data_IF_586325892441
#
_entry.id   IF_586325892441
#
_cell.length_a   1.000
_cell.length_b   1.000
_cell.length_c   1.000
_cell.angle_alpha   90.00
_cell.angle_beta   90.00
_cell.angle_gamma   90.00
#
_symmetry.space_group_name_H-M   'P 1'
#
loop_
_entity.id
_entity.type
_entity.pdbx_description
1 polymer ?
#
# COMPACT_ATOMS: atom_id res chain seq x y z
N UNK A 1 -44.01 -23.00 -9.37
CA UNK A 1 -44.17 -22.02 -9.24
C UNK A 1 -43.23 -21.35 -7.85
N UNK A 2 -42.62 -21.07 -7.65
CA UNK A 2 -41.97 -20.32 -6.64
C UNK A 2 -41.19 -19.38 -7.19
N UNK A 3 -41.40 -18.10 -6.58
CA UNK A 3 -40.77 -16.83 -7.51
C UNK A 3 -39.06 -17.07 -6.43
N UNK A 4 -38.11 -17.02 -6.81
CA UNK A 4 -36.63 -16.77 -5.78
C UNK A 4 -36.33 -15.36 -6.03
N UNK A 5 -36.90 -14.59 -4.74
CA UNK A 5 -36.85 -13.10 -4.63
C UNK A 5 -34.94 -12.61 -4.23
N UNK A 6 -34.06 -12.37 -5.37
CA UNK A 6 -32.67 -12.12 -5.40
C UNK A 6 -32.83 -10.81 -4.49
N UNK A 7 -31.64 -11.37 -3.65
CA UNK A 7 -31.37 -9.91 -2.95
C UNK A 7 -30.15 -9.20 -3.62
N UNK A 8 -31.02 -8.12 -3.72
CA UNK A 8 -30.28 -7.09 -4.90
C UNK A 8 -29.03 -6.42 -3.82
N UNK A 9 -27.63 -6.47 -4.08
CA UNK A 9 -26.33 -5.58 -3.75
C UNK A 9 -27.02 -4.19 -3.35
N UNK A 10 -27.13 -3.37 -2.82
CA UNK A 10 -27.49 -2.15 -2.49
C UNK A 10 -26.32 -1.20 -3.35
N UNK A 11 -27.16 -0.40 -4.51
CA UNK A 11 -26.10 0.33 -5.00
C UNK A 11 -26.05 1.38 -4.29
N UNK A 12 -24.83 1.75 -3.89
CA UNK A 12 -24.40 3.16 -3.42
C UNK A 12 -24.66 4.07 -4.34
N UNK A 13 -25.79 4.89 -4.40
CA UNK A 13 -25.72 6.40 -5.04
C UNK A 13 -24.58 7.06 -4.65
N UNK A 14 -23.68 7.40 -5.37
CA UNK A 14 -22.68 8.53 -4.93
C UNK A 14 -23.24 9.96 -5.65
N UNK A 15 -24.10 10.61 -3.99
CA UNK A 15 -24.90 11.41 -4.25
C UNK A 15 -25.07 12.29 -3.20
N UNK A 16 -24.25 11.69 -2.29
CA UNK A 16 -24.30 12.98 -0.85
C UNK A 16 -23.90 14.11 -1.11
N UNK A 17 -24.90 15.05 -0.18
CA UNK A 17 -24.05 16.67 -0.59
C UNK A 17 -22.79 16.81 -0.14
N UNK A 18 -21.96 16.87 -0.21
CA UNK A 18 -20.71 16.66 0.18
C UNK A 18 -20.64 18.63 0.84
N UNK A 19 -19.66 18.75 1.84
CA UNK A 19 -19.91 20.12 2.41
C UNK A 19 -18.99 20.81 2.06
N UNK A 20 -19.79 21.84 1.80
CA UNK A 20 -18.94 23.69 0.69
C UNK A 20 -17.82 23.31 2.04
N UNK A 21 -16.30 23.97 1.36
CA UNK A 21 -15.43 23.87 2.03
C UNK A 21 -14.70 25.63 1.79
N UNK A 22 -15.60 26.29 2.39
CA UNK A 22 -15.45 28.01 1.56
C UNK A 22 -13.91 28.72 2.29
N UNK A 23 -13.45 27.67 3.26
CA UNK A 23 -11.74 28.79 3.09
C UNK A 23 -10.83 27.90 2.18
N UNK A 24 -9.70 28.32 2.03
CA UNK A 24 -8.67 28.00 1.44
C UNK A 24 -7.44 28.25 2.11
N UNK A 25 -6.36 27.46 1.97
CA UNK A 25 -4.71 27.98 2.17
C UNK A 25 -4.03 27.52 1.02
N UNK A 26 -2.63 28.06 0.94
CA UNK A 26 -2.24 28.58 -0.31
C UNK A 26 -0.29 28.21 -0.04
N UNK A 27 0.25 27.20 -0.01
CA UNK A 27 1.72 26.54 0.01
C UNK A 27 2.53 26.29 -1.31
N UNK A 28 3.29 26.66 -2.13
CA UNK A 28 3.70 26.09 -2.96
C UNK A 28 2.81 25.55 -4.13
N UNK A 29 2.88 24.82 -4.68
CA UNK A 29 1.78 24.21 -5.62
C UNK A 29 0.65 23.04 -4.94
N UNK A 30 0.55 23.66 -3.49
CA UNK A 30 -0.51 22.99 -2.74
C UNK A 30 -1.53 23.68 -2.42
N UNK A 31 -2.80 23.68 -2.71
CA UNK A 31 -3.93 24.19 -1.98
C UNK A 31 -5.25 23.50 -1.21
N UNK A 32 -4.86 23.79 -0.15
CA UNK A 32 -6.24 22.81 0.86
C UNK A 32 -7.24 23.58 1.37
N UNK A 33 -8.16 23.00 1.17
CA UNK A 33 -9.54 23.56 0.80
C UNK A 33 -10.36 23.01 2.14
N UNK A 34 -10.82 23.92 3.11
CA UNK A 34 -11.36 23.51 4.16
C UNK A 34 -12.68 24.19 5.08
N UNK A 35 -13.23 23.60 5.82
CA UNK A 35 -14.48 24.11 6.66
C UNK A 35 -14.16 24.44 7.73
N UNK A 36 -14.43 25.68 8.71
CA UNK A 36 -14.68 25.81 10.16
C UNK A 36 -15.96 25.64 10.77
N UNK A 37 -17.15 24.98 9.96
CA UNK A 37 -18.32 24.84 10.55
C UNK A 37 -18.50 23.43 9.67
N UNK A 38 -19.43 22.89 10.80
CA UNK A 38 -20.83 21.64 9.80
C UNK A 38 -19.37 20.62 10.01
N UNK A 39 -19.88 19.10 8.88
CA UNK A 39 -19.37 17.86 9.47
C UNK A 39 -17.65 17.71 9.30
N UNK A 40 -17.90 18.94 7.84
CA UNK A 40 -16.04 18.21 7.15
C UNK A 40 -15.25 19.74 8.38
N UNK A 41 -15.45 20.73 9.37
CA UNK A 41 -15.41 21.21 10.36
C UNK A 41 -13.52 20.55 10.88
N UNK A 42 -12.86 21.52 10.64
CA UNK A 42 -11.21 21.38 11.09
C UNK A 42 -11.17 22.22 12.46
N UNK A 43 -10.46 21.61 13.46
CA UNK A 43 -9.65 21.79 14.42
C UNK A 43 -9.14 23.46 14.24
N UNK A 44 -9.60 24.24 15.45
CA UNK A 44 -9.26 25.82 15.03
C UNK A 44 -7.97 26.82 15.85
N UNK A 45 -7.05 25.49 16.42
CA UNK A 45 -6.03 26.11 17.04
C UNK A 45 -5.30 26.87 16.00
N UNK A 46 -4.54 27.94 16.80
CA UNK A 46 -3.47 28.69 15.76
C UNK A 46 -2.95 28.95 16.54
N UNK A 47 -2.14 28.17 16.93
CA UNK A 47 -0.63 28.65 17.95
C UNK A 47 0.06 29.62 17.63
N UNK A 48 0.55 29.96 16.63
CA UNK A 48 1.62 30.30 15.81
C UNK A 48 0.86 31.86 15.08
N UNK A 49 -0.67 32.00 15.65
CA UNK A 49 -1.45 33.15 14.90
C UNK A 49 -1.29 33.65 13.44
N UNK A 50 -0.77 32.25 12.74
CA UNK A 50 -0.82 32.43 11.14
C UNK A 50 -2.03 33.10 10.69
N UNK A 51 -2.93 33.31 11.30
CA UNK A 51 -4.47 33.29 10.04
C UNK A 51 -4.76 31.96 9.40
N UNK A 52 -3.97 30.94 9.73
CA UNK A 52 -4.63 29.33 9.53
C UNK A 52 -4.56 28.53 10.74
N UNK A 53 -5.53 27.38 10.68
CA UNK A 53 -5.53 26.48 11.93
C UNK A 53 -4.30 25.39 11.44
N UNK A 54 -3.84 25.49 12.57
CA UNK A 54 -2.99 24.41 12.53
C UNK A 54 -2.61 23.23 12.50
N UNK A 55 -3.87 22.71 12.42
CA UNK A 55 -4.44 21.35 11.30
C UNK A 55 -4.63 21.45 9.65
N UNK A 56 -4.52 22.38 9.58
CA UNK A 56 -4.49 22.60 8.05
C UNK A 56 -2.96 23.17 7.83
N UNK A 57 -1.94 23.61 8.42
CA UNK A 57 -0.50 23.88 8.19
C UNK A 57 -0.07 22.71 8.08
N UNK A 58 -0.39 21.77 9.19
CA UNK A 58 0.45 20.34 9.14
C UNK A 58 -0.04 19.53 8.27
N UNK A 59 -1.36 19.07 7.68
CA UNK A 59 -1.05 18.55 6.69
C UNK A 59 -0.79 19.16 5.35
N UNK A 60 -0.57 20.74 5.17
CA UNK A 60 -0.11 21.02 4.46
C UNK A 60 1.63 20.74 4.37
N UNK A 61 2.37 20.60 5.32
CA UNK A 61 3.66 21.00 5.21
C UNK A 61 4.14 19.13 5.48
N UNK A 62 3.09 18.09 5.60
CA UNK A 62 3.48 16.69 5.14
C UNK A 62 3.60 16.57 3.82
N UNK A 63 2.45 16.70 3.35
CA UNK A 63 1.94 16.58 1.59
C UNK A 63 3.28 17.59 1.20
N UNK A 64 3.98 18.56 1.28
CA UNK A 64 5.11 19.17 0.97
C UNK A 64 6.23 18.82 1.19
N UNK A 65 6.31 18.09 2.26
CA UNK A 65 8.09 17.55 3.00
C UNK A 65 7.57 16.36 1.98
N UNK A 66 6.73 15.59 1.64
CA UNK A 66 6.74 14.29 0.93
C UNK A 66 6.98 14.69 -0.79
N UNK A 67 6.48 15.90 -1.11
CA UNK A 67 6.42 16.16 -2.51
C UNK A 67 8.12 16.60 -2.74
N UNK A 68 8.77 17.07 -2.18
CA UNK A 68 10.21 17.54 -1.81
C UNK A 68 11.29 16.71 -1.55
N UNK A 69 10.55 15.52 -0.98
CA UNK A 69 11.83 14.46 -0.59
C UNK A 69 11.33 13.38 -1.70
N UNK A 70 10.23 13.12 -2.65
CA UNK A 70 10.37 12.37 -3.50
C UNK A 70 10.74 12.84 -4.30
N UNK A 71 9.91 14.23 -4.77
CA UNK A 71 10.09 14.58 -6.24
C UNK A 71 12.01 15.31 -6.65
N UNK A 72 11.89 16.44 -5.53
CA UNK A 72 13.52 17.14 -5.71
C UNK A 72 14.50 16.57 -4.95
N UNK A 73 14.82 15.51 -3.95
CA UNK A 73 15.88 14.88 -3.14
C UNK A 73 15.96 13.80 -4.08
N UNK A 74 14.44 12.65 -3.92
CA UNK A 74 15.09 11.49 -4.44
C UNK A 74 14.86 11.54 -6.10
N UNK A 75 14.23 12.43 -6.79
CA UNK A 75 14.31 12.42 -8.15
C UNK A 75 12.79 11.44 -8.69
N UNK A 76 12.02 11.01 -7.99
CA UNK A 76 10.66 10.67 -8.33
C UNK A 76 9.72 11.20 -9.45
N UNK A 77 9.54 10.31 -10.21
CA UNK A 77 8.70 11.09 -11.28
C UNK A 77 7.63 12.38 -10.50
N UNK A 78 8.00 13.51 -10.78
CA UNK A 78 6.92 14.79 -10.14
C UNK A 78 5.68 14.60 -10.82
N UNK A 79 4.47 14.11 -10.38
CA UNK A 79 3.15 14.33 -10.81
C UNK A 79 2.54 15.42 -11.30
N UNK A 80 3.15 16.85 -11.24
CA UNK A 80 3.04 18.11 -11.77
C UNK A 80 3.86 18.29 -13.36
N UNK A 81 4.39 17.14 -13.25
CA UNK A 81 5.38 17.22 -14.93
C UNK A 81 4.99 16.33 -15.78
N UNK A 82 4.06 15.75 -14.77
CA UNK A 82 3.36 13.99 -16.03
C UNK A 82 2.80 14.39 -17.23
N UNK A 83 3.26 13.79 -18.22
CA UNK A 83 2.26 13.50 -19.19
C UNK A 83 1.49 12.81 -19.39
N UNK A 84 0.53 12.28 -18.27
CA UNK A 84 -0.43 12.24 -18.20
C UNK A 84 -1.12 13.39 -17.77
N UNK A 85 -0.81 14.34 -17.08
CA UNK A 85 -1.84 15.28 -16.74
C UNK A 85 -0.77 16.82 -17.44
N UNK A 86 -1.51 16.93 -18.35
CA UNK A 86 -0.47 18.09 -19.21
C UNK A 86 -1.47 19.30 -18.39
N UNK A 87 -0.76 20.38 -17.95
CA UNK A 87 -1.07 21.59 -17.92
C UNK A 87 -1.37 21.73 -16.30
N UNK A 88 -1.47 20.73 -15.53
CA UNK A 88 -1.55 20.78 -14.42
C UNK A 88 -0.50 21.56 -13.73
N UNK A 89 -1.20 22.46 -12.35
CA UNK A 89 0.17 23.65 -12.15
C UNK A 89 0.13 23.41 -10.40
N UNK A 90 -1.24 22.56 -9.95
CA UNK A 90 -1.10 22.43 -8.23
C UNK A 90 -2.06 21.29 -8.25
N UNK A 91 -2.08 20.72 -6.77
CA UNK A 91 -2.24 19.41 -6.11
C UNK A 91 -3.36 19.94 -5.23
N UNK A 92 -4.97 19.97 -5.12
CA UNK A 92 -6.02 20.32 -4.49
C UNK A 92 -5.99 19.45 -3.68
N UNK A 93 -6.03 19.45 -2.05
CA UNK A 93 -6.17 18.70 -0.78
C UNK A 93 -7.41 19.56 -0.42
N UNK A 94 -8.77 18.52 0.13
CA UNK A 94 -10.04 18.81 0.23
C UNK A 94 -10.41 18.12 1.55
N UNK A 95 -10.25 18.55 2.72
CA UNK A 95 -10.13 18.56 4.36
C UNK A 95 -11.93 18.33 4.61
N UNK A 96 -12.00 17.00 4.65
CA UNK A 96 -13.41 16.66 4.40
C UNK A 96 -14.07 15.38 5.71
N UNK A 97 -15.06 15.38 6.05
CA UNK A 97 -15.30 14.08 6.91
C UNK A 97 -15.28 13.13 5.81
N UNK A 98 -15.08 11.48 6.66
CA UNK A 98 -14.45 10.59 5.97
C UNK A 98 -15.47 10.22 5.23
N UNK A 99 -16.64 9.94 5.78
CA UNK A 99 -17.90 9.59 5.02
C UNK A 99 -18.30 9.99 3.88
N UNK A 100 -17.88 11.46 3.52
CA UNK A 100 -17.99 12.15 2.00
C UNK A 100 -17.20 11.54 0.89
N UNK A 101 -16.36 10.79 0.86
CA UNK A 101 -15.31 10.18 0.56
C UNK A 101 -15.07 8.78 0.37
N UNK A 102 -15.73 7.87 1.43
CA UNK A 102 -15.64 6.17 0.76
C UNK A 102 -14.97 6.06 2.30
N UNK A 103 -14.88 6.73 4.07
CA UNK A 103 -14.91 6.42 5.35
C UNK A 103 -13.01 5.86 5.34
N UNK A 104 -12.44 6.49 4.28
CA UNK A 104 -11.12 6.07 4.57
C UNK A 104 -10.22 7.61 5.59
N UNK A 105 -8.85 7.20 5.36
CA UNK A 105 -8.34 8.86 5.91
C UNK A 105 -8.09 9.21 5.19
N UNK A 106 -7.81 9.10 3.40
CA UNK A 106 -7.65 9.90 2.59
C UNK A 106 -7.94 8.87 1.18
N UNK A 107 -8.11 9.73 -0.06
CA UNK A 107 -7.99 9.02 -1.44
C UNK A 107 -7.46 10.46 -2.05
N UNK A 108 -6.14 9.92 -2.85
CA UNK A 108 -6.00 10.10 -4.17
C UNK A 108 -6.78 9.90 -5.13
N UNK A 109 -6.83 11.09 -6.12
CA UNK A 109 -7.57 10.72 -7.58
C UNK A 109 -6.49 11.11 -8.47
N UNK A 110 -6.32 10.03 -9.88
CA UNK A 110 -5.88 10.03 -10.83
C UNK A 110 -6.21 10.50 -12.06
N UNK A 111 -7.01 11.49 -12.12
CA UNK A 111 -7.88 12.68 -13.32
C UNK A 111 -6.88 13.98 -12.50
N UNK A 112 -7.20 14.38 -13.75
CA UNK A 112 -6.78 16.22 -13.90
C UNK A 112 -8.27 16.65 -13.81
N UNK A 113 -8.51 17.84 -13.12
CA UNK A 113 -9.41 18.60 -13.44
C UNK A 113 -9.17 19.96 -13.39
N UNK A 114 -9.79 21.20 -13.70
CA UNK A 114 -9.96 22.55 -13.50
C UNK A 114 -9.91 22.75 -11.92
N UNK A 115 -8.55 23.69 -11.78
CA UNK A 115 -8.37 23.97 -10.27
C UNK A 115 -9.79 24.63 -9.90
N UNK A 116 -10.19 24.93 -8.24
CA UNK A 116 -11.25 25.27 -7.83
C UNK A 116 -10.35 27.22 -8.21
N UNK A 117 -11.64 27.96 -8.72
CA UNK A 117 -10.88 29.55 -8.15
C UNK A 117 -10.87 30.09 -7.11
N UNK A 118 -9.72 30.80 -6.78
CA UNK A 118 -9.36 31.40 -5.86
C UNK A 118 -8.39 32.45 -6.28
N UNK A 119 -8.38 33.78 -4.94
CA UNK A 119 -7.75 35.10 -5.59
C UNK A 119 -6.29 34.78 -6.00
N UNK A 120 -5.71 33.56 -5.19
CA UNK A 120 -3.86 33.52 -5.66
C UNK A 120 -3.82 32.57 -6.96
N UNK A 121 -4.80 31.73 -7.42
CA UNK A 121 -4.64 31.26 -8.84
C UNK A 121 -5.05 31.74 -10.11
N UNK A 122 -4.96 30.82 -11.00
CA UNK A 122 -5.26 31.79 -12.41
C UNK A 122 -6.51 30.41 -12.94
N UNK A 123 -6.98 31.64 -13.65
CA UNK A 123 -8.16 30.85 -14.02
C UNK A 123 -7.99 29.81 -15.52
N UNK A 124 -6.72 29.34 -15.79
CA UNK A 124 -6.92 28.18 -16.77
C UNK A 124 -5.97 27.06 -15.86
N UNK A 125 -5.61 27.41 -14.71
CA UNK A 125 -4.82 26.34 -13.73
C UNK A 125 -6.35 24.68 -13.85
N UNK A 126 -4.86 24.13 -13.46
CA UNK A 126 -5.52 22.25 -13.49
C UNK A 126 -4.82 21.98 -12.31
N UNK A 127 -5.46 21.02 -11.79
CA UNK A 127 -5.44 20.33 -10.31
C UNK A 127 -5.26 18.93 -10.57
N UNK A 128 -4.66 18.01 -10.08
CA UNK A 128 -4.88 16.94 -9.45
C UNK A 128 -5.06 17.03 -8.09
N UNK A 129 -5.88 15.83 -7.54
CA UNK A 129 -6.59 15.83 -6.20
C UNK A 129 -6.69 15.06 -5.36
N UNK A 130 -6.48 15.35 -3.98
CA UNK A 130 -6.80 14.18 -2.83
C UNK A 130 -7.48 14.55 -1.40
N UNK A 131 -8.39 13.83 -1.10
CA UNK A 131 -9.04 14.02 -0.43
C UNK A 131 -8.21 13.69 1.05
N UNK A 132 -8.17 14.64 2.32
CA UNK A 132 -8.05 13.79 3.58
C UNK A 132 -9.00 14.16 4.54
N UNK A 133 -9.08 13.18 5.46
CA UNK A 133 -10.15 13.06 6.62
C UNK A 133 -9.64 14.06 7.46
N UNK A 134 -10.44 14.83 7.68
CA UNK A 134 -10.58 16.20 9.22
C UNK A 134 -10.16 15.68 10.15
N UNK A 135 -10.11 14.38 10.48
CA UNK A 135 -9.77 13.60 11.61
C UNK A 135 -8.53 13.31 11.84
N UNK A 136 -7.76 13.26 10.34
CA UNK A 136 -6.17 13.21 10.86
C UNK A 136 -4.99 13.77 10.85
N UNK A 137 -4.60 13.71 11.79
CA UNK A 137 -3.63 14.45 12.97
C UNK A 137 -2.38 14.21 12.15
N UNK A 138 -1.94 15.12 11.25
CA UNK A 138 -0.50 15.08 10.38
C UNK A 138 0.68 14.33 11.42
N UNK A 139 0.86 15.13 12.53
CA UNK A 139 2.03 14.45 13.50
C UNK A 139 1.47 13.07 14.17
N UNK A 140 1.25 12.37 13.71
CA UNK A 140 0.42 10.92 14.24
C UNK A 140 0.29 9.83 13.13
N UNK A 141 -0.07 10.79 12.36
CA UNK A 141 -0.88 9.83 10.93
C UNK A 141 -0.31 9.60 9.53
N UNK A 142 0.40 9.33 9.07
CA UNK A 142 1.51 9.27 7.64
C UNK A 142 0.51 9.71 6.43
N UNK A 143 -1.10 9.29 6.73
CA UNK A 143 -2.25 9.54 5.31
C UNK A 143 -1.50 10.83 4.13
N UNK A 144 -1.34 12.17 4.88
CA UNK A 144 -1.22 13.16 3.89
C UNK A 144 -0.16 12.35 2.82
N UNK A 145 1.21 12.32 3.42
CA UNK A 145 2.61 11.73 2.73
C UNK A 145 2.27 10.09 1.48
N UNK A 146 1.40 9.76 2.43
CA UNK A 146 0.37 8.07 1.32
C UNK A 146 0.16 8.56 0.34
N UNK A 147 -1.27 9.25 0.36
CA UNK A 147 -1.60 9.64 -0.44
C UNK A 147 -1.15 10.72 -1.51
N UNK A 148 0.29 11.70 -1.41
CA UNK A 148 0.71 12.11 -2.22
C UNK A 148 1.64 11.22 -2.85
N UNK A 149 1.80 10.04 -1.86
CA UNK A 149 2.97 9.33 -2.97
C UNK A 149 1.85 8.67 -4.36
N UNK A 150 0.99 8.01 -3.95
CA UNK A 150 -0.04 7.88 -4.49
C UNK A 150 0.00 8.35 -6.05
N UNK A 151 -0.16 10.13 -5.99
CA UNK A 151 -0.24 10.94 -7.10
C UNK A 151 0.79 10.97 -7.77
N UNK A 152 2.04 10.43 -7.45
CA UNK A 152 3.54 10.30 -7.88
C UNK A 152 3.30 8.96 -8.58
N UNK A 153 2.86 7.83 -7.80
CA UNK A 153 2.19 6.47 -8.92
C UNK A 153 1.74 6.96 -10.01
N UNK A 154 0.19 7.43 -10.18
CA UNK A 154 -0.70 7.71 -11.20
C UNK A 154 -0.06 8.99 -11.82
N UNK A 155 1.32 9.24 -11.33
CA UNK A 155 1.98 10.24 -12.52
C UNK A 155 2.89 9.14 -13.65
N UNK A 156 3.08 8.19 -12.91
CA UNK A 156 3.97 7.41 -13.85
C UNK A 156 3.39 6.18 -14.36
N UNK A 157 1.96 6.30 -14.22
CA UNK A 157 2.02 4.74 -14.91
C UNK A 157 0.33 4.20 -14.44
N UNK A 158 -0.47 3.84 -15.62
CA UNK A 158 -1.05 3.47 -15.74
C UNK A 158 -1.97 2.43 -14.73
N UNK A 159 -1.58 1.54 -14.21
CA UNK A 159 -1.20 0.26 -13.03
C UNK A 159 -1.84 0.68 -12.31
N UNK A 160 -3.18 0.10 -11.92
CA UNK A 160 -3.65 0.36 -10.55
C UNK A 160 -3.83 -1.32 -9.47
N UNK A 161 -3.07 -1.94 -9.77
CA UNK A 161 -2.86 -3.56 -8.96
C UNK A 161 -2.89 -3.32 -7.16
N UNK A 162 -3.83 -3.25 -6.43
CA UNK A 162 -3.50 -3.12 -5.10
C UNK A 162 -2.16 -3.17 -4.57
N UNK A 163 -1.76 -4.80 -4.79
CA UNK A 163 -0.37 -5.19 -4.22
C UNK A 163 0.51 -4.18 -4.86
N UNK A 164 1.07 -3.32 -5.93
CA UNK A 164 1.75 -2.90 -6.46
C UNK A 164 1.37 -1.43 -5.97
N UNK A 165 0.42 -0.70 -5.84
CA UNK A 165 -0.43 0.57 -5.49
C UNK A 165 -0.21 0.95 -3.61
N UNK A 166 -0.43 -0.12 -3.28
CA UNK A 166 -0.78 -0.18 -1.81
C UNK A 166 0.51 -0.59 -1.18
N UNK A 167 0.87 -1.88 -1.73
CA UNK A 167 2.10 -2.22 -1.13
C UNK A 167 3.48 -1.38 -0.77
N UNK A 168 3.76 -1.25 -1.97
CA UNK A 168 5.02 0.48 -2.76
C UNK A 168 4.55 1.30 -1.73
N UNK A 169 2.99 1.70 -1.41
CA UNK A 169 2.94 3.67 -0.69
C UNK A 169 3.34 3.09 0.58
N UNK A 170 2.81 1.80 1.03
CA UNK A 170 3.23 1.32 2.64
C UNK A 170 4.98 1.51 2.63
N UNK A 171 5.96 0.97 1.81
CA UNK A 171 7.16 1.68 1.86
C UNK A 171 7.67 2.87 1.75
N UNK A 172 6.75 3.41 1.08
CA UNK A 172 7.09 4.91 1.07
C UNK A 172 6.66 5.81 2.57
N UNK A 173 5.93 5.00 3.34
CA UNK A 173 5.77 6.26 4.43
C UNK A 173 7.16 5.77 5.45
N UNK A 174 7.62 4.96 5.06
CA UNK A 174 9.10 4.92 5.80
C UNK A 174 9.74 5.97 5.28
N UNK A 175 9.77 6.93 4.75
CA UNK A 175 10.49 8.04 4.01
C UNK A 175 10.46 9.27 4.64
N UNK A 176 9.15 9.33 5.65
CA UNK A 176 8.82 10.70 6.57
C UNK A 176 8.90 9.82 8.43
N UNK A 177 8.30 8.38 8.06
CA UNK A 177 8.13 7.67 9.24
C UNK A 177 9.76 7.31 10.19
N UNK A 178 9.64 6.82 11.32
CA UNK A 178 10.53 6.19 12.47
C UNK A 178 10.66 5.01 11.99
N UNK A 179 11.72 4.36 12.38
CA UNK A 179 12.22 2.95 12.89
C UNK A 179 12.13 2.06 11.31
N UNK A 180 13.37 2.77 10.42
CA UNK A 180 13.65 2.36 9.02
C UNK A 180 12.64 1.59 8.24
N UNK A 181 12.71 0.53 7.59
CA UNK A 181 11.75 0.00 6.46
C UNK A 181 11.16 -0.91 7.59
N UNK A 182 10.70 -1.29 8.70
CA UNK A 182 10.23 -2.25 8.88
C UNK A 182 10.27 -3.31 8.96
N UNK A 183 8.97 -4.71 8.60
CA UNK A 183 9.12 -6.10 8.84
C UNK A 183 10.02 -6.32 7.26
N UNK A 184 10.56 -7.57 7.29
CA UNK A 184 10.94 -8.27 6.15
C UNK A 184 10.74 -9.64 6.25
N UNK A 185 9.60 -10.45 5.13
CA UNK A 185 8.86 -11.46 5.46
C UNK A 185 9.75 -12.80 4.57
N UNK A 186 10.29 -11.71 3.67
CA UNK A 186 11.35 -12.53 2.68
C UNK A 186 12.67 -12.48 2.83
N UNK A 187 13.67 -13.29 2.14
CA UNK A 187 15.32 -13.06 2.34
C UNK A 187 15.28 -11.97 1.30
N UNK A 188 16.33 -11.07 1.49
CA UNK A 188 16.42 -9.32 1.08
C UNK A 188 17.42 -9.95 -0.45
N UNK A 189 18.21 -10.87 -0.69
CA UNK A 189 18.79 -11.75 -1.04
C UNK A 189 17.81 -12.38 -2.49
N UNK A 190 16.64 -12.53 -2.73
CA UNK A 190 15.82 -13.60 -3.62
C UNK A 190 15.84 -14.43 -2.81
N UNK A 191 15.16 -16.12 -3.26
CA UNK A 191 15.24 -16.11 -4.91
C UNK A 191 14.07 -15.27 -5.39
N UNK A 192 14.93 -14.00 -6.34
CA UNK A 192 14.35 -13.36 -7.15
C UNK A 192 14.64 -14.08 -8.93
N UNK A 193 13.04 -14.12 -9.81
CA UNK A 193 11.74 -13.98 -9.22
C UNK A 193 11.85 -14.87 -8.11
N UNK A 194 10.12 -14.45 -7.23
CA UNK A 194 9.63 -15.52 -6.58
C UNK A 194 9.25 -16.97 -7.28
N UNK A 195 8.87 -18.03 -6.92
CA UNK A 195 8.26 -19.47 -7.34
C UNK A 195 7.09 -18.87 -8.06
N UNK A 196 6.94 -19.32 -9.17
CA UNK A 196 5.60 -18.92 -10.16
C UNK A 196 4.47 -19.49 -9.49
N UNK A 197 4.53 -20.51 -8.29
CA UNK A 197 3.58 -20.24 -7.32
C UNK A 197 3.30 -19.51 -6.58
N UNK A 198 3.67 -18.63 -6.11
CA UNK A 198 4.07 -18.00 -4.77
C UNK A 198 3.25 -16.10 -5.46
N UNK A 199 3.67 -15.93 -6.76
CA UNK A 199 2.50 -15.13 -7.92
C UNK A 199 1.23 -14.84 -7.20
N UNK A 200 0.55 -15.74 -7.39
CA UNK A 200 -0.57 -15.63 -7.06
C UNK A 200 -1.29 -14.96 -5.84
N UNK A 201 -0.59 -15.42 -4.74
CA UNK A 201 -0.57 -15.00 -3.72
C UNK A 201 0.05 -13.60 -3.33
N UNK A 202 0.79 -13.27 -4.11
CA UNK A 202 1.46 -11.75 -4.07
C UNK A 202 0.60 -10.65 -4.35
N UNK A 203 -0.28 -11.01 -5.52
CA UNK A 203 -0.85 -10.28 -6.25
C UNK A 203 -2.76 -10.07 -5.90
N UNK A 204 -2.67 -11.46 -5.12
CA UNK A 204 -4.00 -10.82 -4.21
C UNK A 204 -3.69 -9.99 -3.33
N UNK A 205 -2.83 -9.88 -2.81
CA UNK A 205 -2.05 -8.61 -1.25
C UNK A 205 -3.09 -7.12 -1.66
N UNK A 206 -2.53 -6.73 -1.00
CA UNK A 206 -2.93 -5.07 -0.66
C UNK A 206 -1.65 -4.68 0.08
N UNK A 207 -1.78 -4.00 1.82
CA UNK A 207 -0.37 -3.64 2.19
C UNK A 207 0.50 -4.55 2.46
N UNK A 208 0.41 -5.77 2.74
CA UNK A 208 1.22 -6.85 2.68
C UNK A 208 2.21 -7.22 2.13
N UNK A 209 1.92 -6.75 0.90
CA UNK A 209 3.07 -6.86 -0.74
C UNK A 209 3.81 -5.53 -0.03
N UNK A 210 3.71 -5.41 0.97
CA UNK A 210 5.18 -4.37 1.36
C UNK A 210 6.17 -5.10 1.86
N UNK A 211 6.12 -6.29 3.14
CA UNK A 211 7.01 -6.70 3.32
C UNK A 211 7.49 -8.30 3.05
N UNK A 212 6.41 -8.73 1.64
CA UNK A 212 6.68 -9.76 1.22
C UNK A 212 7.32 -9.41 -0.21
N UNK A 213 7.26 -8.10 -1.31
CA UNK A 213 7.81 -8.02 -1.83
C UNK A 213 9.09 -6.72 -1.58
N UNK A 214 8.10 -5.40 -1.19
CA UNK A 214 9.05 -4.23 -1.60
C UNK A 214 9.95 -3.99 -0.43
N UNK A 215 9.63 -4.39 0.81
CA UNK A 215 10.81 -4.07 1.86
C UNK A 215 12.39 -5.01 1.39
N UNK A 216 11.81 -6.40 1.16
CA UNK A 216 12.90 -7.71 0.60
C UNK A 216 13.51 -7.43 -0.70
N UNK A 217 13.22 -6.34 -1.62
CA UNK A 217 14.05 -5.37 -2.36
C UNK A 217 14.66 -4.33 -2.49
N UNK A 218 14.05 -3.61 -1.35
CA UNK A 218 14.53 -2.49 -1.03
C UNK A 218 15.56 -2.72 -0.18
N UNK A 219 15.77 -3.53 1.42
CA UNK A 219 17.02 -4.02 1.70
C UNK A 219 18.12 -4.71 1.21
N UNK A 220 17.72 -5.49 0.53
CA UNK A 220 18.86 -6.60 -0.56
C UNK A 220 19.49 -5.38 -1.46
N UNK A 221 18.74 -4.11 -1.76
CA UNK A 221 19.45 -3.03 -3.21
C UNK A 221 20.27 -2.31 -2.45
N UNK A 222 19.66 -1.22 -1.48
CA UNK A 222 20.10 -0.54 -0.59
C UNK A 222 20.00 -0.52 0.79
N UNK A 223 20.59 -1.53 1.34
CA UNK A 223 20.89 -1.78 3.20
C UNK A 223 21.28 -0.43 3.83
N UNK A 224 21.73 0.53 3.13
CA UNK A 224 22.11 1.75 4.18
C UNK A 224 21.31 2.62 4.00
N UNK A 225 20.14 2.71 2.83
CA UNK A 225 18.90 3.72 2.93
C UNK A 225 19.57 5.40 3.08
N UNK A 226 20.42 5.87 2.78
CA UNK A 226 20.79 7.38 3.41
C UNK A 226 20.76 8.10 2.71
N UNK A 227 19.95 9.34 2.75
CA UNK A 227 19.25 10.17 1.67
C UNK A 227 20.44 11.27 1.32
N UNK A 228 19.94 11.64 0.08
CA UNK A 228 21.66 12.37 -0.37
C UNK A 228 20.97 13.77 0.23
N UNK A 229 22.51 14.46 0.78
CA UNK A 229 22.90 15.52 1.27
C UNK A 229 22.20 16.53 0.47
N UNK A 230 21.45 17.24 -0.10
CA UNK A 230 20.73 18.07 -0.87
C UNK A 230 20.59 18.87 0.29
N UNK A 231 20.47 20.67 -0.54
CA UNK A 231 19.82 21.81 0.18
C UNK A 231 18.18 21.36 0.18
N UNK A 232 17.87 20.93 -0.45
CA UNK A 232 16.37 20.50 -0.45
C UNK A 232 16.05 19.31 0.86
N UNK A 233 16.98 18.41 0.97
CA UNK A 233 16.86 17.82 2.09
C UNK A 233 16.63 18.18 3.50
N UNK A 234 18.04 19.39 3.69
CA UNK A 234 17.87 20.57 4.75
C UNK A 234 16.74 21.10 4.74
N UNK A 235 16.21 21.74 3.87
CA UNK A 235 14.65 21.99 4.08
C UNK A 235 13.97 21.22 4.80
N UNK A 236 13.48 20.43 4.18
CA UNK A 236 12.85 19.30 4.54
C UNK A 236 13.23 18.62 5.90
N UNK A 237 14.59 18.49 6.12
CA UNK A 237 14.58 17.93 7.67
C UNK A 237 14.44 19.14 9.20
N UNK A 238 14.47 20.60 8.36
CA UNK A 238 14.11 21.52 9.17
C UNK A 238 12.72 21.80 9.75
N UNK A 239 11.64 20.97 8.93
CA UNK A 239 10.45 21.26 9.51
C UNK A 239 9.99 20.62 10.15
N UNK A 240 9.16 21.48 11.24
CA UNK A 240 8.07 20.55 12.25
C UNK A 240 6.86 21.11 12.12
N UNK A 241 5.68 20.15 13.04
CA UNK A 241 4.62 20.13 13.36
C UNK A 241 4.74 21.46 14.24
N UNK A 242 2.87 21.82 14.27
CA UNK A 242 2.87 22.70 15.11
C UNK A 242 3.24 22.48 16.54
N UNK A 243 2.82 21.13 16.76
CA UNK A 243 3.16 21.21 18.22
C UNK A 243 4.91 20.26 18.66
N UNK A 244 5.26 20.96 17.49
CA UNK A 244 7.36 21.13 17.41
C UNK A 244 8.24 19.52 17.45
N UNK A 245 7.08 18.54 16.71
CA UNK A 245 7.42 17.59 16.28
C UNK A 245 8.53 17.18 15.05
N UNK A 246 9.05 16.65 14.48
CA UNK A 246 9.44 16.56 13.33
C UNK A 246 8.62 16.15 12.48
N UNK A 247 8.66 16.89 11.14
CA UNK A 247 7.92 15.83 9.86
C UNK A 247 9.03 14.85 9.43
N UNK A 248 9.96 14.91 9.13
CA UNK A 248 11.10 14.09 8.70
C UNK A 248 11.34 13.77 10.04
N UNK A 249 11.38 12.18 10.43
CA UNK A 249 11.69 11.52 11.71
C UNK A 249 12.94 11.36 11.18
N UNK A 250 13.71 10.57 10.77
CA UNK A 250 15.49 10.29 9.95
C UNK A 250 15.28 10.51 8.99
N UNK A 251 16.81 10.74 8.11
CA UNK A 251 17.19 11.11 7.17
C UNK A 251 17.66 9.98 6.00
N UNK A 252 16.53 8.24 6.43
CA UNK A 252 16.88 7.45 6.05
C UNK A 252 15.66 7.24 5.03
N UNK A 253 15.56 6.55 4.10
CA UNK A 253 14.76 5.78 2.97
C UNK A 253 15.64 4.25 2.27
N UNK A 254 15.35 2.88 2.70
CA UNK A 254 15.98 1.90 2.34
C UNK A 254 15.38 1.78 0.74
N UNK A 255 16.41 2.07 -0.29
CA UNK A 255 15.71 1.53 -1.31
C UNK A 255 15.15 2.22 -2.67
N UNK A 256 15.33 3.82 -2.23
CA UNK A 256 14.60 4.80 -2.83
C UNK A 256 15.06 4.38 -4.03
N UNK A 257 16.00 4.63 -4.35
CA UNK A 257 17.02 4.59 -5.73
C UNK A 257 16.10 3.46 -6.93
N UNK A 258 16.06 1.77 -6.16
CA UNK A 258 15.29 1.25 -7.19
C UNK A 258 13.88 1.35 -7.22
N UNK A 259 13.04 1.52 -6.21
CA UNK A 259 11.72 2.28 -5.92
C UNK A 259 11.13 3.13 -7.11
N UNK A 260 12.21 4.16 -7.17
CA UNK A 260 11.80 4.87 -8.31
C UNK A 260 12.51 4.16 -9.92
N UNK A 261 13.39 3.69 -10.12
CA UNK A 261 13.27 3.18 -11.25
C UNK A 261 12.48 2.07 -12.00
N UNK A 262 11.42 1.55 -10.62
CA UNK A 262 10.90 0.38 -11.14
C UNK A 262 9.77 1.11 -11.59
N UNK A 263 9.36 2.49 -10.74
CA UNK A 263 8.25 3.41 -11.32
C UNK A 263 8.49 3.64 -12.47
N UNK A 264 9.63 4.16 -13.16
CA UNK A 264 9.90 4.80 -14.73
C UNK A 264 9.95 3.89 -15.05
N UNK A 265 10.19 2.58 -14.90
CA UNK A 265 10.17 1.20 -15.76
C UNK A 265 8.55 0.58 -16.33
N UNK A 266 8.11 1.14 -14.81
CA UNK A 266 6.12 0.29 -15.32
C UNK A 266 5.51 1.31 -16.08
N UNK A 267 6.49 2.67 -16.13
CA UNK A 267 5.99 3.76 -17.33
C UNK A 267 5.86 3.39 -18.70
N UNK A 268 7.08 2.54 -18.73
CA UNK A 268 7.59 2.36 -20.03
C UNK A 268 6.53 0.59 -20.42
N UNK A 269 6.12 0.11 -19.79
CA UNK A 269 5.36 -1.34 -19.25
C UNK A 269 4.36 -1.35 -19.68
N UNK A 270 3.11 -0.21 -18.92
CA UNK A 270 1.82 0.18 -19.63
C UNK A 270 1.55 0.62 -21.24
N UNK A 271 2.47 1.12 -21.55
CA UNK A 271 2.51 0.97 -23.47
C UNK A 271 2.69 0.19 -23.89
N UNK A 272 3.39 -1.24 -23.64
CA UNK A 272 3.78 -2.50 -24.01
C UNK A 272 2.42 -3.29 -23.47
N UNK A 273 1.89 -3.19 -22.16
CA UNK A 273 0.60 -3.95 -21.93
C UNK A 273 -0.67 -3.36 -22.76
N UNK A 274 -0.72 -2.06 -22.79
CA UNK A 274 -1.93 -1.58 -23.58
C UNK A 274 -2.33 -2.07 -24.73
N UNK A 275 -0.73 -2.28 -26.22
CA UNK A 275 -0.59 -2.44 -27.21
C UNK A 275 -1.36 -4.01 -26.85
N UNK A 276 -0.20 -5.06 -26.31
CA UNK A 276 -0.49 -6.80 -26.64
C UNK A 276 -1.73 -7.06 -25.30
N UNK A 277 -2.48 -6.80 -24.78
CA UNK A 277 -3.67 -6.45 -24.57
C UNK A 277 -4.85 -5.86 -25.42
N UNK A 278 -4.70 -4.93 -26.78
CA UNK A 278 -5.22 -5.11 -26.98
C UNK A 278 -6.67 -3.82 -26.62
N UNK A 279 -5.74 -3.10 -25.97
CA UNK A 279 -6.83 -1.89 -25.13
C UNK A 279 -7.58 -0.90 -25.77
N UNK A 280 -8.83 -0.47 -26.02
CA UNK A 280 -8.81 0.78 -26.79
C UNK A 280 -8.66 1.85 -25.96
N UNK A 281 -8.71 2.11 -24.36
CA UNK A 281 -8.28 2.98 -23.47
C UNK A 281 -7.81 2.53 -22.38
N UNK A 282 -7.49 3.34 -21.49
CA UNK A 282 -7.03 3.00 -20.00
C UNK A 282 -8.29 3.10 -18.97
N UNK A 283 -9.04 2.36 -19.62
CA UNK A 283 -10.42 2.40 -18.68
C UNK A 283 -10.07 2.02 -17.28
N UNK A 284 -10.96 2.73 -16.15
CA UNK A 284 -11.07 1.84 -14.65
C UNK A 284 -10.35 0.90 -14.46
N UNK A 285 -11.65 -0.20 -15.60
CA UNK A 285 -11.79 -1.48 -15.61
C UNK A 285 -10.16 -2.28 -16.12
N UNK A 286 -9.91 -1.36 -16.88
CA UNK A 286 -8.21 -2.09 -17.76
C UNK A 286 -7.51 -1.74 -16.84
N UNK A 287 -7.15 -0.46 -15.84
CA UNK A 287 -6.06 -0.12 -15.18
C UNK A 287 -6.18 -1.01 -14.06
N UNK A 288 -7.28 -1.72 -13.51
CA UNK A 288 -7.09 -2.69 -12.22
C UNK A 288 -7.21 -4.44 -12.90
N UNK A 289 -6.98 -4.34 -14.12
CA UNK A 289 -7.39 -6.01 -14.80
C UNK A 289 -6.17 -6.83 -14.26
N UNK A 290 -6.52 -8.18 -13.83
CA UNK A 290 -5.44 -8.92 -13.39
C UNK A 290 -4.44 -9.42 -14.79
N UNK A 291 -4.75 -8.99 -15.41
CA UNK A 291 -4.03 -9.32 -17.07
C UNK A 291 -2.56 -8.61 -16.70
N UNK A 292 -3.30 -7.31 -15.85
CA UNK A 292 -2.03 -6.36 -16.38
C UNK A 292 -0.64 -7.09 -15.12
N UNK A 293 -0.52 -7.88 -14.12
CA UNK A 293 0.26 -7.85 -12.88
C UNK A 293 1.51 -8.54 -13.12
N UNK A 294 1.20 -9.70 -14.64
CA UNK A 294 2.50 -9.88 -15.03
C UNK A 294 3.35 -9.13 -15.43
N UNK A 295 2.54 -7.83 -16.41
CA UNK A 295 3.90 -6.75 -16.91
C UNK A 295 4.16 -5.93 -15.08
N UNK A 296 3.59 -5.94 -14.56
CA UNK A 296 3.81 -5.07 -13.38
C UNK A 296 5.57 -5.92 -12.64
N UNK A 297 4.92 -6.74 -13.11
CA UNK A 297 5.64 -7.87 -12.12
C UNK A 297 7.35 -8.26 -12.81
N UNK A 298 6.88 -8.27 -14.10
CA UNK A 298 8.07 -7.93 -15.89
C UNK A 298 8.73 -6.90 -15.13
N UNK A 299 8.45 -5.58 -15.23
CA UNK A 299 8.58 -4.51 -14.84
C UNK A 299 9.70 -4.37 -13.81
N UNK A 300 9.17 -4.72 -12.64
CA UNK A 300 10.30 -4.91 -11.24
C UNK A 300 11.41 -6.06 -11.77
N UNK A 301 11.40 -7.12 -12.27
CA UNK A 301 12.59 -8.21 -12.89
C UNK A 301 13.61 -7.94 -13.55
N UNK A 302 12.91 -7.05 -14.74
CA UNK A 302 13.98 -6.25 -15.55
C UNK A 302 14.55 -4.84 -14.90
N UNK A 303 13.71 -4.44 -13.95
CA UNK A 303 14.80 -3.31 -13.43
C UNK A 303 15.80 -3.90 -12.57
N UNK A 304 15.42 -4.68 -11.79
CA UNK A 304 16.54 -5.15 -10.99
C UNK A 304 17.89 -6.45 -11.40
N UNK A 305 17.15 -7.02 -12.70
CA UNK A 305 18.27 -7.73 -13.44
C UNK A 305 19.54 -6.69 -14.33
N UNK A 306 18.79 -5.01 -14.27
CA UNK A 306 19.90 -4.66 -14.97
C UNK A 306 21.27 -4.04 -13.30
N UNK A 307 20.72 -4.09 -12.82
CA UNK A 307 21.50 -3.74 -11.23
C UNK A 307 22.34 -5.04 -11.09
N UNK A 308 21.41 -6.40 -10.57
CA UNK A 308 21.65 -7.38 -9.84
C UNK A 308 21.61 -8.74 -10.69
N UNK A 309 23.26 -9.04 -10.75
CA UNK A 309 23.39 -10.40 -11.30
C UNK A 309 22.70 -11.57 -11.18
N UNK A 310 22.10 -11.58 -9.76
CA UNK A 310 21.77 -12.98 -9.26
C UNK A 310 19.54 -12.72 -9.72
N UNK A 311 19.38 -12.50 -10.39
CA UNK A 311 17.96 -12.13 -10.23
C UNK A 311 17.84 -12.69 -11.92
N UNK A 312 16.75 -14.00 -11.31
CA UNK A 312 16.56 -15.01 -12.80
C UNK A 312 15.77 -14.35 -14.22
N UNK A 313 15.94 -15.19 -14.87
CA UNK A 313 14.75 -14.35 -16.12
C UNK A 313 13.39 -14.51 -15.69
N UNK A 314 12.73 -13.45 -15.63
CA UNK A 314 11.40 -13.91 -16.00
C UNK A 314 10.49 -13.33 -16.95
N UNK A 315 9.27 -13.89 -17.78
CA UNK A 315 8.89 -13.07 -18.91
C UNK A 315 7.45 -13.38 -18.45
N UNK A 316 6.30 -12.05 -18.16
CA UNK A 316 5.51 -12.49 -18.13
C UNK A 316 4.45 -13.35 -19.31
N UNK A 317 4.05 -14.13 -19.09
CA UNK A 317 3.04 -15.19 -19.86
C UNK A 317 2.55 -14.34 -20.64
N UNK A 318 2.48 -14.39 -22.31
CA UNK A 318 1.47 -14.00 -22.66
C UNK A 318 0.05 -14.50 -22.57
N UNK A 319 -0.80 -13.63 -22.38
CA UNK A 319 -2.69 -14.50 -21.86
C UNK A 319 -2.86 -15.03 -23.03
N UNK A 320 -2.44 -15.97 -23.12
CA UNK A 320 -3.21 -17.52 -23.40
C UNK A 320 -4.23 -17.60 -23.28
N UNK A 321 -5.12 -16.86 -23.83
CA UNK A 321 -6.57 -16.80 -23.69
C UNK A 321 -7.08 -17.33 -24.98
N UNK A 322 -6.31 -18.39 -25.93
CA UNK A 322 -7.07 -18.75 -26.95
C UNK A 322 -6.01 -19.66 -27.60
N UNK A 323 -5.87 -20.52 -26.58
CA UNK A 323 -5.41 -21.92 -26.97
C UNK A 323 -5.48 -23.11 -26.14
N UNK A 324 -6.75 -23.46 -25.55
CA UNK A 324 -7.36 -24.60 -25.30
C UNK A 324 -8.07 -25.43 -26.47
N UNK A 325 -6.98 -25.76 -27.47
CA UNK A 325 -7.30 -26.97 -28.45
C UNK A 325 -6.03 -27.49 -29.46
N UNK A 326 -5.11 -27.43 -28.90
CA UNK A 326 -4.25 -28.60 -29.51
C UNK A 326 -3.34 -29.26 -28.47
N UNK A 327 -3.57 -30.74 -29.14
CA UNK A 327 -2.64 -31.49 -29.19
C UNK A 327 -2.13 -32.38 -27.22
N UNK A 328 -3.09 -33.10 -26.59
CA UNK A 328 -1.79 -34.23 -26.05
C UNK A 328 -1.33 -34.98 -26.90
N UNK A 329 0.12 -34.79 -26.95
CA UNK A 329 0.92 -35.96 -27.48
C UNK A 329 2.06 -35.42 -27.13
N UNK A 330 3.16 -36.02 -26.22
CA UNK A 330 4.27 -36.28 -26.15
C UNK A 330 5.24 -36.08 -24.58
N UNK A 331 4.43 -37.37 -24.06
CA UNK A 331 4.90 -37.44 -22.92
C UNK A 331 6.21 -39.03 -23.24
N UNK A 332 7.27 -39.04 -23.51
CA UNK A 332 8.03 -39.87 -23.54
C UNK A 332 10.33 -39.71 -23.77
N UNK A 333 10.40 -39.62 -23.09
CA UNK A 333 12.14 -39.57 -22.63
C UNK A 333 12.56 -38.61 -22.04
N UNK A 334 13.60 -38.95 -21.02
CA UNK A 334 14.52 -39.45 -20.54
C UNK A 334 14.55 -39.69 -19.10
N UNK A 335 15.69 -40.36 -18.41
CA UNK A 335 15.75 -41.38 -17.24
C UNK A 335 17.21 -40.60 -16.49
N UNK A 336 17.18 -40.46 -15.72
CA UNK A 336 18.37 -40.91 -14.81
C UNK A 336 20.04 -40.02 -14.65
N UNK A 337 20.10 -39.16 -13.75
CA UNK A 337 21.52 -39.40 -13.47
C UNK A 337 21.11 -39.04 -11.83
N UNK A 338 21.90 -39.66 -11.04
CA UNK A 338 22.26 -39.20 -9.58
C UNK A 338 23.15 -38.37 -9.29
N UNK A 339 23.03 -37.83 -8.19
CA UNK A 339 24.12 -37.33 -7.22
C UNK A 339 23.41 -37.05 -6.17
N UNK A 340 24.13 -37.89 -4.68
CA UNK A 340 24.01 -37.26 -3.00
C UNK A 340 24.63 -36.29 -3.25
N UNK A 341 24.66 -35.24 -1.97
CA UNK A 341 25.57 -35.64 -0.86
C UNK A 341 24.57 -35.52 0.54
N UNK A 342 24.93 -36.02 1.53
CA UNK A 342 25.05 -36.18 2.66
C UNK A 342 24.68 -34.94 3.69
N UNK A 343 24.25 -35.18 4.80
CA UNK A 343 23.80 -33.93 5.97
C UNK A 343 24.54 -33.35 6.41
N UNK A 344 24.52 -31.84 6.84
CA UNK A 344 24.53 -31.23 8.03
C UNK A 344 23.09 -31.20 8.62
N UNK A 345 23.34 -31.69 9.87
CA UNK A 345 22.37 -31.22 11.04
C UNK A 345 22.84 -30.22 11.64
N UNK A 346 22.06 -28.75 12.06
CA UNK A 346 21.96 -27.50 12.73
C UNK A 346 21.00 -27.65 13.76
N UNK A 347 21.01 -27.86 15.22
CA UNK A 347 19.57 -27.88 16.01
C UNK A 347 18.99 -27.00 15.92
N UNK A 348 17.60 -26.65 16.17
CA UNK A 348 16.25 -25.66 16.27
C UNK A 348 15.50 -26.36 17.05
N UNK A 349 16.38 -26.27 18.79
CA UNK A 349 15.16 -26.48 19.64
C UNK A 349 15.15 -25.41 19.99
N UNK A 350 15.00 -24.30 20.00
CA UNK A 350 15.24 -23.23 21.10
C UNK A 350 14.36 -22.68 20.15
N UNK A 351 14.23 -21.96 18.51
CA UNK A 351 13.03 -21.47 18.72
C UNK A 351 12.20 -22.09 18.35
N UNK A 352 11.46 -23.16 18.79
CA UNK A 352 10.20 -23.70 18.30
C UNK A 352 9.86 -23.88 20.01
N UNK A 353 10.38 -24.06 21.59
CA UNK A 353 10.15 -23.74 22.76
C UNK A 353 9.42 -22.37 22.78
N UNK A 354 9.78 -20.96 22.19
CA UNK A 354 9.29 -19.68 22.42
C UNK A 354 7.93 -19.55 22.22
N UNK A 355 7.48 -20.65 20.34
CA UNK A 355 6.10 -20.47 20.23
C UNK A 355 5.59 -21.22 20.98
N UNK A 356 5.48 -21.88 21.72
CA UNK A 356 4.69 -23.17 22.00
C UNK A 356 4.19 -22.25 23.38
N UNK A 357 5.09 -21.51 24.09
CA UNK A 357 4.49 -21.38 25.38
C UNK A 357 3.50 -19.56 25.20
N UNK A 358 3.83 -19.41 24.29
CA UNK A 358 2.89 -17.90 24.03
C UNK A 358 1.54 -18.58 23.57
N UNK A 359 1.22 -19.62 23.13
CA UNK A 359 0.06 -20.09 23.02
C UNK A 359 -1.18 -20.22 23.98
N UNK A 360 -0.93 -20.33 24.97
CA UNK A 360 -1.25 -20.07 26.26
C UNK A 360 -1.56 -19.14 27.10
N UNK A 361 -1.33 -18.03 26.51
CA UNK A 361 -1.42 -16.50 27.39
C UNK A 361 -3.24 -16.66 26.94
N UNK A 362 -3.44 -16.09 28.31
CA UNK A 362 -5.33 -15.39 27.85
C UNK A 362 -5.25 -14.32 27.33
N UNK A 363 -6.35 -14.21 26.37
CA UNK A 363 -6.57 -12.99 25.81
C UNK A 363 -8.07 -12.71 25.61
N UNK A 364 -8.49 -11.21 25.46
CA UNK A 364 -9.97 -11.11 24.92
C UNK A 364 -9.74 -10.90 23.48
N UNK A 365 -11.28 -12.18 23.16
CA UNK A 365 -11.03 -12.17 21.73
C UNK A 365 -12.63 -11.03 21.41
N UNK A 366 -12.45 -10.79 20.32
CA UNK A 366 -13.50 -10.24 19.94
C UNK A 366 -14.32 -9.84 18.34
N UNK A 367 -15.61 -9.79 18.59
CA UNK A 367 -16.42 -10.28 17.31
C UNK A 367 -16.02 -8.85 16.43
N UNK A 368 -16.29 -9.29 14.86
CA UNK A 368 -16.07 -8.07 13.81
C UNK A 368 -16.79 -7.10 14.28
N UNK A 369 -18.18 -7.26 14.69
CA UNK A 369 -19.07 -5.86 15.24
C UNK A 369 -18.55 -5.58 16.58
N UNK A 370 -17.83 -5.63 17.14
CA UNK A 370 -17.62 -5.69 18.49
C UNK A 370 -18.75 -5.72 19.92
N UNK A 371 -19.71 -6.59 19.26
CA UNK A 371 -20.85 -6.74 20.21
C UNK A 371 -20.40 -8.03 21.39
N UNK A 372 -19.58 -8.89 20.66
CA UNK A 372 -19.51 -10.44 21.80
C UNK A 372 -17.62 -10.12 22.07
N UNK A 373 -17.74 -10.38 23.13
CA UNK A 373 -16.18 -10.33 24.00
C UNK A 373 -16.06 -11.53 24.87
N UNK A 374 -14.89 -12.42 24.38
CA UNK A 374 -14.74 -13.93 25.54
C UNK A 374 -13.26 -13.64 26.07
N UNK A 375 -13.04 -14.01 27.01
CA UNK A 375 -11.66 -13.95 27.52
C UNK A 375 -11.01 -15.75 27.86
N UNK A 376 -10.50 -16.05 26.91
CA UNK A 376 -10.10 -17.24 26.30
C UNK A 376 -8.55 -17.53 25.58
N UNK A 377 -8.31 -18.81 26.03
CA UNK A 377 -7.40 -18.77 25.15
C UNK A 377 -6.82 -19.66 23.97
N UNK A 378 -5.76 -19.33 23.31
CA UNK A 378 -6.39 -20.47 21.44
C UNK A 378 -6.36 -21.59 21.80
N UNK A 379 -6.79 -22.63 21.12
CA UNK A 379 -6.40 -24.10 21.45
C UNK A 379 -6.16 -24.36 19.86
N UNK A 380 -6.92 -24.49 18.64
CA UNK A 380 -5.99 -24.80 17.38
C UNK A 380 -6.91 -23.94 16.24
N UNK A 381 -6.46 -24.11 15.09
CA UNK A 381 -7.29 -23.86 13.88
C UNK A 381 -7.41 -24.58 12.74
N UNK A 382 -8.52 -24.75 12.19
CA UNK A 382 -8.54 -25.85 11.49
C UNK A 382 -9.87 -25.31 10.39
N UNK A 383 -9.22 -25.16 9.46
CA UNK A 383 -10.17 -25.14 7.84
C UNK A 383 -11.17 -23.44 8.29
N UNK A 384 -9.89 -22.32 8.66
CA UNK A 384 -10.98 -21.34 8.65
C UNK A 384 -11.71 -21.14 10.27
N UNK A 385 -11.44 -22.52 11.00
CA UNK A 385 -12.32 -22.23 12.26
C UNK A 385 -11.44 -22.04 14.11
N UNK A 386 -11.17 -21.81 14.64
CA UNK A 386 -10.12 -21.66 15.73
C UNK A 386 -11.25 -21.92 16.77
N UNK A 387 -10.43 -22.75 17.59
CA UNK A 387 -11.07 -23.54 18.91
C UNK A 387 -10.55 -22.29 19.84
N UNK A 388 -11.42 -21.57 21.12
CA UNK A 388 -10.65 -21.12 21.70
C UNK A 388 -11.27 -21.94 23.27
N UNK A 389 -10.51 -21.59 24.21
CA UNK A 389 -10.74 -22.47 26.06
C UNK A 389 -11.14 -21.08 26.19
N UNK A 390 -12.05 -21.25 27.05
CA UNK A 390 -12.64 -20.01 28.11
C UNK A 390 -12.64 -20.71 29.65
N UNK A 391 -12.43 -19.45 30.24
CA UNK A 391 -11.34 -20.03 31.98
C UNK A 391 -11.93 -21.09 32.85
N UNK A 392 -13.74 -21.11 32.60
CA UNK A 392 -14.47 -22.50 33.10
C UNK A 392 -14.27 -24.01 32.58
N UNK A 393 -13.32 -23.85 31.63
CA UNK A 393 -12.60 -25.28 30.22
C UNK A 393 -13.60 -25.77 29.80
N UNK A 394 -15.05 -25.07 29.06
CA UNK A 394 -15.26 -24.83 28.37
C UNK A 394 -14.82 -24.94 26.85
N UNK A 395 -15.11 -25.00 25.70
CA UNK A 395 -14.43 -24.79 24.38
C UNK A 395 -15.64 -24.09 23.36
N UNK A 396 -15.30 -22.83 22.75
CA UNK A 396 -16.00 -22.36 21.66
C UNK A 396 -15.41 -22.41 20.39
N UNK A 397 -16.15 -22.85 19.10
CA UNK A 397 -15.70 -22.73 17.67
C UNK A 397 -16.35 -21.41 17.36
N UNK A 398 -15.07 -20.60 16.64
CA UNK A 398 -15.26 -19.14 16.32
C UNK A 398 -15.07 -19.14 14.71
N UNK A 399 -15.57 -18.97 13.53
CA UNK A 399 -15.10 -18.92 12.24
C UNK A 399 -14.38 -17.67 12.60
N UNK A 400 -12.95 -17.67 11.83
CA UNK A 400 -11.84 -16.54 11.67
C UNK A 400 -12.27 -15.16 11.32
N UNK A 401 -13.28 -15.04 10.19
CA UNK A 401 -14.01 -14.28 9.20
C UNK A 401 -15.12 -13.36 10.16
N UNK A 402 -15.44 -13.81 11.67
CA UNK A 402 -16.34 -13.31 12.64
C UNK A 402 -15.66 -12.77 13.57
N UNK A 403 -14.18 -12.45 13.54
CA UNK A 403 -13.10 -11.71 14.30
C UNK A 403 -13.12 -10.54 13.84
N UNK A 404 -12.45 -10.08 15.22
CA UNK A 404 -12.12 -8.29 14.56
C UNK A 404 -10.97 -8.25 13.90
N UNK A 405 -10.50 -7.26 13.50
CA UNK A 405 -8.83 -7.48 12.70
C UNK A 405 -7.80 -7.65 13.76
N UNK A 406 -7.57 -7.15 14.74
CA UNK A 406 -6.70 -7.78 15.94
C UNK A 406 -6.59 -9.34 15.98
N UNK A 407 -7.80 -9.71 16.23
CA UNK A 407 -7.89 -10.91 16.41
C UNK A 407 -7.59 -12.01 15.57
N UNK A 408 -8.00 -11.45 14.12
CA UNK A 408 -7.61 -12.05 13.02
C UNK A 408 -6.24 -12.18 12.86
N UNK A 409 -5.05 -11.12 13.01
CA UNK A 409 -3.67 -10.94 13.01
C UNK A 409 -3.40 -11.76 14.04
N UNK A 410 -3.78 -11.64 14.64
CA UNK A 410 -3.14 -12.37 16.13
C UNK A 410 -3.03 -14.02 15.67
N UNK A 411 -3.86 -14.56 15.16
CA UNK A 411 -4.11 -16.21 14.88
C UNK A 411 -3.63 -15.89 13.25
N UNK A 412 -3.04 -15.22 12.46
CA UNK A 412 -2.69 -15.75 11.15
C UNK A 412 -0.85 -15.32 11.14
N UNK A 413 -0.82 -14.27 12.43
CA UNK A 413 0.46 -13.89 12.68
C UNK A 413 1.62 -15.52 13.28
N UNK A 414 0.60 -16.31 13.51
CA UNK A 414 1.85 -16.94 14.28
C UNK A 414 1.33 -18.38 12.81
N UNK A 415 3.19 -18.98 12.61
CA UNK A 415 2.73 -20.55 12.09
C UNK A 415 2.02 -21.36 12.90
N UNK A 416 0.83 -22.00 13.03
CA UNK A 416 0.53 -22.51 14.17
C UNK A 416 0.40 -23.98 13.06
N UNK A 417 1.57 -24.63 13.44
CA UNK A 417 1.96 -26.17 13.05
C UNK A 417 0.50 -26.95 13.03
N UNK A 418 0.14 -27.75 11.65
CA UNK A 418 -0.88 -28.61 11.21
C UNK A 418 -0.51 -29.46 12.29
N UNK A 419 -0.89 -29.46 13.33
CA UNK A 419 -1.13 -30.58 14.34
C UNK A 419 -2.55 -31.61 14.21
N UNK A 420 -2.48 -32.35 13.22
CA UNK A 420 -3.82 -33.69 12.68
C UNK A 420 -3.47 -34.19 11.79
N UNK A 421 -2.73 -34.40 10.88
CA UNK A 421 -3.31 -35.98 9.85
C UNK A 421 -1.75 -37.05 10.24
N UNK A 422 -2.10 -37.63 11.59
CA UNK A 422 -2.03 -38.86 12.01
C UNK A 422 -2.99 -39.07 13.19
N UNK A 423 -3.98 -40.02 12.64
CA UNK A 423 -4.59 -40.87 13.44
C UNK A 423 -5.03 -41.76 12.01
#
# INVERSE_FOLDING_TARGET
MLLVAGVGWPEYSYGQNKSELPKHFVFDSVRVFYATEGPSAVPLEDTNASGTPDHVEDITKQIWAAKKLFCDVLEFPDPLTSERYPGVTCIEVYLRDREEFGGGNGAAYDESQRARKIPEGKPDDRAIVMNIGRHVVASQNITPAHEFFHLVQYGATYFKRRWFLEGQTRWSEHALGKDGIGDVKYFPQGPWPQPAMNLPTLFSMTYDAEFVLWNPIAVGTDPKGTLPLTPELKGVAGLRYSDGSPVLNDLSLTGADIMREILIELGKMDDIAFKELEYADWSEANQKASETDNYIYQAIMDTLRRRYRMVGPFQGTKSIAADSSRSANDDKNMKRADANPQPFAHDNSDAKKTLAADARKWRIWTTRDGKHKVDAKFVKYIAGTLTLQKKDGTAVDVKLDLLCHDDKEFVMQRKWTKASESH
#
